data_IF_394878241422
#
_entry.id   IF_394878241422
#
_cell.length_a   1.000
_cell.length_b   1.000
_cell.length_c   1.000
_cell.angle_alpha   90.00
_cell.angle_beta   90.00
_cell.angle_gamma   90.00
#
_symmetry.space_group_name_H-M   'P 1'
#
loop_
_entity.id
_entity.type
_entity.pdbx_description
1 polymer ?
#
# COMPACT_ATOMS: atom_id res chain seq x y z
N UNK A 1 5.02 -3.22 5.57
CA UNK A 1 5.69 -2.51 3.77
C UNK A 1 4.26 -1.70 3.36
N UNK A 2 3.42 -2.92 2.98
CA UNK A 2 1.96 -2.18 1.82
C UNK A 2 1.82 -0.92 2.40
N UNK A 3 1.46 -0.48 4.05
CA UNK A 3 0.88 0.58 4.75
C UNK A 3 2.02 1.81 4.61
N UNK A 4 3.20 1.52 4.93
CA UNK A 4 4.37 2.57 4.29
C UNK A 4 4.27 3.00 3.20
N UNK A 5 4.06 2.15 2.24
CA UNK A 5 4.31 2.79 0.91
C UNK A 5 2.88 3.82 0.83
N UNK A 6 1.71 3.24 0.98
CA UNK A 6 0.64 4.13 0.65
C UNK A 6 1.07 5.57 1.69
N UNK A 7 1.47 5.22 2.86
CA UNK A 7 2.28 6.48 3.35
C UNK A 7 2.78 7.42 2.82
N UNK A 8 3.40 6.93 1.69
CA UNK A 8 5.22 7.34 0.69
C UNK A 8 4.62 8.19 0.15
N UNK A 9 2.90 8.15 -0.69
CA UNK A 9 2.60 8.37 -1.52
C UNK A 9 2.04 10.05 -1.19
N UNK A 10 2.11 11.10 -2.02
CA UNK A 10 1.18 12.45 -2.47
C UNK A 10 -0.21 12.33 -1.92
N UNK A 11 -0.92 12.95 -1.65
CA UNK A 11 -2.44 13.35 -1.54
C UNK A 11 -3.30 11.71 -1.17
N UNK A 12 -2.56 10.52 -0.63
CA UNK A 12 -3.04 9.16 -0.14
C UNK A 12 -3.39 9.16 1.44
N UNK A 13 -4.44 9.24 1.74
CA UNK A 13 -4.40 8.62 3.17
C UNK A 13 -5.20 7.06 3.32
N UNK A 14 -4.33 6.25 3.96
CA UNK A 14 -4.81 4.95 3.97
C UNK A 14 -5.23 4.86 5.08
N UNK A 15 -6.49 4.30 4.90
CA UNK A 15 -7.82 3.39 5.83
C UNK A 15 -7.36 2.06 5.69
N UNK A 16 -6.81 1.51 6.74
CA UNK A 16 -6.64 0.06 6.67
C UNK A 16 -7.72 -0.46 7.74
N UNK A 17 -8.50 -1.54 7.18
CA UNK A 17 -9.66 -2.09 7.64
C UNK A 17 -8.85 -3.66 8.51
N UNK A 18 -9.09 -3.38 9.84
CA UNK A 18 -8.76 -4.37 10.85
C UNK A 18 -9.97 -5.62 11.02
N UNK A 19 -9.60 -6.83 10.78
CA UNK A 19 -10.72 -7.93 11.43
C UNK A 19 -10.20 -8.76 13.02
N UNK A 20 -9.23 -8.11 13.21
CA UNK A 20 -8.93 -8.50 14.60
C UNK A 20 -7.72 -8.01 14.92
N UNK A 21 -7.40 -7.66 16.58
CA UNK A 21 -6.39 -7.83 17.32
C UNK A 21 -4.95 -7.52 16.71
N UNK A 22 -4.66 -8.55 16.14
CA UNK A 22 -3.42 -9.16 15.47
C UNK A 22 -3.09 -7.93 14.58
N UNK A 23 -4.42 -8.03 13.01
CA UNK A 23 -3.63 -6.88 12.55
C UNK A 23 -3.79 -5.60 12.87
N UNK A 24 -4.35 -5.16 14.01
CA UNK A 24 -4.62 -3.79 14.32
C UNK A 24 -2.70 -3.38 14.80
N UNK A 25 -2.68 -3.98 15.64
CA UNK A 25 -1.02 -4.01 15.94
C UNK A 25 -0.41 -4.30 14.74
N UNK A 26 -0.18 -5.26 14.22
CA UNK A 26 0.31 -5.27 13.04
C UNK A 26 0.96 -3.85 12.38
N UNK A 27 -0.16 -3.23 11.64
CA UNK A 27 -0.78 -2.09 10.90
C UNK A 27 0.20 -0.86 11.71
N UNK A 28 -0.08 -1.01 13.05
CA UNK A 28 0.79 0.13 13.92
C UNK A 28 1.80 0.20 13.72
N UNK A 29 2.85 -1.06 13.32
CA UNK A 29 3.90 -0.97 13.54
C UNK A 29 4.28 -0.88 12.02
N UNK A 30 3.83 -0.72 11.00
CA UNK A 30 4.14 0.14 10.32
C UNK A 30 4.18 1.48 9.88
N UNK A 31 3.74 2.15 10.92
CA UNK A 31 3.50 3.50 10.93
C UNK A 31 5.13 3.96 11.82
N UNK A 32 5.69 3.35 12.19
CA UNK A 32 7.43 3.74 13.31
C UNK A 32 8.60 3.53 12.10
N UNK A 33 8.49 3.63 10.78
CA UNK A 33 9.22 3.97 10.18
C UNK A 33 9.05 4.29 8.68
N UNK A 34 9.95 4.37 7.65
CA UNK A 34 9.45 5.03 6.86
C UNK A 34 10.52 4.65 5.65
N UNK A 35 9.90 4.11 4.32
CA UNK A 35 10.51 3.68 3.17
C UNK A 35 11.52 4.83 2.67
N UNK A 36 12.84 4.51 2.08
CA UNK A 36 13.80 5.34 1.30
C UNK A 36 13.00 5.39 0.22
N UNK A 37 13.20 6.41 -0.42
CA UNK A 37 12.56 6.68 -2.05
C UNK A 37 13.35 5.76 -3.05
N UNK A 38 14.00 5.63 -2.82
CA UNK A 38 14.58 4.19 -3.83
C UNK A 38 13.85 3.06 -3.52
N UNK A 39 13.60 2.63 -2.40
CA UNK A 39 12.57 1.35 -1.91
C UNK A 39 11.22 1.72 -2.65
N UNK A 40 10.93 2.94 -2.61
CA UNK A 40 9.65 3.44 -3.07
C UNK A 40 9.57 3.51 -4.95
N UNK A 41 10.20 3.98 -5.23
CA UNK A 41 10.71 3.51 -7.04
C UNK A 41 10.67 2.23 -7.25
N UNK A 42 11.41 1.83 -6.31
CA UNK A 42 11.43 0.10 -6.77
C UNK A 42 10.18 -0.57 -7.28
N UNK A 43 9.59 -0.39 -5.64
CA UNK A 43 8.29 -1.13 -5.73
C UNK A 43 7.08 -0.74 -6.81
N UNK A 44 7.31 0.73 -6.95
CA UNK A 44 6.78 0.80 -8.56
C UNK A 44 7.33 0.63 -9.60
N UNK A 45 8.38 0.55 -9.67
CA UNK A 45 8.78 0.18 -10.73
C UNK A 45 8.57 -1.77 -11.05
N UNK A 46 8.29 -2.43 -10.13
CA UNK A 46 7.41 -4.08 -10.13
C UNK A 46 6.27 -3.76 -10.24
N UNK A 47 5.75 -2.67 -9.84
CA UNK A 47 3.82 -2.90 -10.05
C UNK A 47 3.81 -2.67 -11.37
N UNK A 48 4.11 -1.85 -12.18
CA UNK A 48 4.54 -1.57 -13.73
C UNK A 48 4.69 -3.02 -14.65
N UNK A 49 5.54 -4.37 -14.06
CA UNK A 49 5.56 -5.22 -14.74
C UNK A 49 4.69 -6.40 -14.32
N UNK A 50 3.45 -6.09 -13.01
CA UNK A 50 2.61 -6.61 -13.07
C UNK A 50 1.33 -6.36 -13.72
N UNK A 51 0.42 -7.59 -14.21
CA UNK A 51 -0.57 -7.47 -15.08
C UNK A 51 -1.59 -7.22 -13.99
N UNK A 52 -2.34 -6.28 -14.79
CA UNK A 52 -3.73 -5.02 -14.31
C UNK A 52 -4.53 -6.27 -13.94
N UNK A 53 -5.46 -5.99 -12.80
CA UNK A 53 -6.62 -7.04 -12.42
C UNK A 53 -7.40 -6.72 -13.47
N UNK A 54 -7.94 -8.10 -14.55
CA UNK A 54 -9.43 -7.67 -14.95
C UNK A 54 -10.36 -8.46 -14.78
N UNK A 55 -11.71 -7.11 -14.65
CA UNK A 55 -12.86 -7.48 -14.20
C UNK A 55 -13.07 -7.29 -12.90
N UNK A 56 -12.66 -6.07 -12.67
CA UNK A 56 -13.12 -5.43 -11.38
C UNK A 56 -14.33 -4.91 -11.85
N UNK A 57 -16.10 -4.72 -10.85
CA UNK A 57 -16.98 -4.25 -11.46
C UNK A 57 -16.90 -2.80 -11.99
N UNK A 58 -16.34 -2.25 -11.50
CA UNK A 58 -15.94 -0.63 -11.70
C UNK A 58 -15.13 0.04 -13.07
N UNK A 59 -14.23 -1.62 -13.16
CA UNK A 59 -13.17 -1.08 -14.26
C UNK A 59 -13.41 -0.32 -15.79
N UNK A 60 -14.56 0.17 -16.04
CA UNK A 60 -15.09 0.70 -16.98
C UNK A 60 -16.36 2.02 -16.48
N UNK A 61 -16.06 2.37 -15.16
CA UNK A 61 -16.44 4.07 -15.04
C UNK A 61 -16.30 4.87 -14.75
#
# INVERSE_FOLDING_TARGET
>A
VVLNWLIAQENVVPIPGAKNVAQAKEFVGALGWRLSNEEVDELRSLALEISPVTGFPVEKL
#
